data_IF_205339414874
#
_entry.id   IF_205339414874
#
_cell.length_a   1.000
_cell.length_b   1.000
_cell.length_c   1.000
_cell.angle_alpha   90.00
_cell.angle_beta   90.00
_cell.angle_gamma   90.00
#
_symmetry.space_group_name_H-M   'P 1'
#
loop_
_entity.id
_entity.type
_entity.pdbx_description
1 polymer ?
#
# COMPACT_ATOMS: atom_id res chain seq x y z
N UNK A 1 45.20 -41.36 -0.27
CA UNK A 1 44.36 -41.94 0.59
C UNK A 1 44.52 -41.15 1.83
N UNK A 2 42.83 -40.36 1.64
CA UNK A 2 42.56 -39.32 2.70
C UNK A 2 41.96 -40.49 3.85
N UNK A 3 41.63 -40.35 4.83
CA UNK A 3 41.14 -41.31 5.94
C UNK A 3 39.55 -40.53 5.91
N UNK A 4 38.54 -41.96 5.73
CA UNK A 4 37.55 -41.52 5.96
C UNK A 4 36.60 -41.26 7.22
N UNK A 5 37.16 -40.15 7.68
CA UNK A 5 36.86 -39.98 9.52
C UNK A 5 36.08 -38.41 9.60
N UNK A 6 36.25 -37.41 8.52
CA UNK A 6 36.34 -36.02 8.41
C UNK A 6 34.98 -36.09 8.41
N UNK A 7 34.04 -35.48 8.63
CA UNK A 7 32.74 -34.73 8.17
C UNK A 7 32.82 -33.59 8.37
N UNK A 8 33.19 -32.46 7.23
CA UNK A 8 33.43 -31.03 6.89
C UNK A 8 31.33 -30.73 7.00
N UNK A 9 30.61 -30.39 8.28
CA UNK A 9 29.81 -29.70 8.15
C UNK A 9 30.01 -27.81 8.22
N UNK A 10 29.89 -27.69 7.04
CA UNK A 10 29.74 -26.13 7.24
C UNK A 10 28.12 -25.36 6.92
N UNK A 11 28.37 -25.23 8.40
CA UNK A 11 26.86 -24.70 8.62
C UNK A 11 26.86 -23.44 8.50
N UNK A 12 26.54 -22.61 7.40
CA UNK A 12 26.24 -21.40 7.23
C UNK A 12 24.71 -20.98 8.03
N UNK A 13 24.91 -20.66 9.31
CA UNK A 13 23.95 -20.46 9.85
C UNK A 13 23.85 -18.71 9.10
N UNK A 14 23.24 -18.19 8.10
CA UNK A 14 23.34 -16.92 7.87
C UNK A 14 22.22 -16.38 9.41
N UNK A 15 22.51 -15.91 10.73
CA UNK A 15 22.43 -15.30 10.97
C UNK A 15 22.47 -13.48 10.65
N UNK A 16 21.44 -13.64 10.06
CA UNK A 16 21.06 -12.45 9.10
C UNK A 16 21.29 -11.06 9.78
N UNK A 17 22.70 -10.07 9.71
CA UNK A 17 22.64 -9.13 10.60
C UNK A 17 23.64 -7.93 9.85
N UNK A 18 22.73 -8.08 8.14
CA UNK A 18 23.15 -7.02 7.16
C UNK A 18 23.16 -5.57 7.42
N UNK A 19 22.79 -4.88 8.92
CA UNK A 19 23.19 -4.02 8.91
C UNK A 19 24.05 -3.56 10.19
N UNK A 20 25.28 -2.85 9.66
CA UNK A 20 26.32 -2.24 10.93
C UNK A 20 25.63 -1.28 11.79
N UNK A 21 24.56 -0.93 11.47
CA UNK A 21 24.01 0.15 12.36
C UNK A 21 22.85 -0.03 13.55
N UNK A 22 22.55 -1.68 13.48
CA UNK A 22 21.04 -1.84 14.37
C UNK A 22 21.48 -2.75 16.18
N UNK A 23 22.94 -3.01 15.88
CA UNK A 23 23.14 -3.40 17.16
C UNK A 23 23.63 -2.53 18.78
N UNK A 24 22.23 -2.03 19.18
CA UNK A 24 22.33 -1.85 20.94
C UNK A 24 23.29 -2.90 21.61
N UNK A 25 24.30 -2.71 22.17
CA UNK A 25 25.04 -3.75 22.74
C UNK A 25 24.54 -4.27 24.04
N UNK A 26 23.63 -3.95 24.31
CA UNK A 26 22.89 -5.37 25.54
C UNK A 26 21.37 -5.76 25.10
N UNK A 27 20.78 -6.12 24.08
CA UNK A 27 19.82 -6.67 23.49
C UNK A 27 19.95 -8.14 24.46
N UNK A 28 18.62 -8.18 25.36
CA UNK A 28 18.56 -9.47 25.74
C UNK A 28 18.24 -10.25 24.99
N UNK A 29 18.06 -10.07 23.55
CA UNK A 29 17.70 -11.32 22.44
C UNK A 29 19.13 -11.78 22.28
N UNK A 30 19.86 -11.47 22.17
CA UNK A 30 21.42 -11.65 22.01
C UNK A 30 21.98 -13.24 22.67
N UNK A 31 21.51 -12.97 24.63
CA UNK A 31 21.82 -14.30 25.08
C UNK A 31 21.24 -15.63 24.90
N UNK A 32 19.78 -15.17 24.39
CA UNK A 32 18.30 -15.79 23.96
C UNK A 32 18.65 -16.66 22.62
N UNK A 33 19.28 -16.16 21.64
CA UNK A 33 19.79 -16.70 20.51
C UNK A 33 21.24 -17.20 20.13
N UNK A 34 22.18 -16.43 21.44
CA UNK A 34 23.58 -17.45 21.72
C UNK A 34 22.91 -19.10 22.03
N UNK A 35 22.05 -18.67 22.98
CA UNK A 35 22.05 -20.18 23.74
C UNK A 35 21.09 -20.88 22.75
N UNK A 36 20.35 -20.63 22.32
CA UNK A 36 19.34 -21.66 21.48
C UNK A 36 20.39 -21.87 19.84
N UNK A 37 21.50 -20.95 19.93
CA UNK A 37 22.84 -21.61 18.35
C UNK A 37 23.26 -22.62 19.37
N UNK A 38 23.77 -22.22 20.60
CA UNK A 38 24.53 -23.14 21.10
C UNK A 38 24.06 -25.09 21.28
N UNK A 39 22.39 -25.06 21.75
CA UNK A 39 21.60 -25.95 22.32
C UNK A 39 21.19 -26.54 21.08
N UNK A 40 21.48 -26.08 19.77
CA UNK A 40 20.97 -26.67 18.47
C UNK A 40 22.47 -27.05 17.49
N UNK A 41 23.44 -26.43 18.04
CA UNK A 41 25.08 -27.05 17.53
C UNK A 41 25.07 -28.63 18.45
N UNK A 42 24.64 -28.59 20.06
CA UNK A 42 24.51 -29.73 20.40
C UNK A 42 24.12 -30.84 20.31
N UNK A 43 23.13 -30.09 20.20
CA UNK A 43 21.85 -31.54 19.28
C UNK A 43 22.43 -31.84 18.32
N UNK A 44 22.78 -31.06 16.79
CA UNK A 44 23.24 -31.77 16.15
C UNK A 44 24.62 -32.17 15.99
N UNK A 45 25.53 -32.02 17.14
CA UNK A 45 26.58 -32.87 17.09
C UNK A 45 26.12 -34.23 18.19
N UNK A 46 25.14 -34.11 18.79
CA UNK A 46 24.58 -35.64 19.20
C UNK A 46 24.27 -36.59 18.21
N UNK A 47 23.44 -36.15 16.82
CA UNK A 47 23.33 -37.26 16.27
C UNK A 47 24.01 -37.59 15.29
N UNK A 48 25.35 -36.99 15.23
CA UNK A 48 26.21 -37.88 14.37
C UNK A 48 27.54 -38.52 15.01
N UNK A 49 27.49 -39.34 14.40
CA UNK A 49 28.58 -40.26 15.01
C UNK A 49 29.89 -40.04 14.37
N UNK A 50 30.86 -39.81 15.52
CA UNK A 50 31.89 -38.97 14.94
C UNK A 50 32.37 -37.82 15.35
N UNK A 51 33.63 -37.70 14.87
CA UNK A 51 34.17 -36.16 15.38
C UNK A 51 32.95 -34.93 14.59
N UNK A 52 32.39 -33.85 15.27
CA UNK A 52 31.56 -32.86 14.95
C UNK A 52 32.62 -31.50 15.34
N UNK A 53 33.17 -31.59 13.82
CA UNK A 53 33.68 -29.83 14.14
C UNK A 53 33.00 -29.01 13.73
N UNK A 54 32.42 -27.82 14.35
CA UNK A 54 32.00 -26.73 14.11
C UNK A 54 32.76 -25.32 13.66
N UNK A 55 32.36 -24.36 12.90
CA UNK A 55 33.26 -23.91 12.23
C UNK A 55 32.28 -22.45 12.02
N UNK A 56 32.37 -21.40 13.03
CA UNK A 56 31.64 -20.24 12.85
C UNK A 56 32.35 -19.10 12.31
N UNK A 57 31.76 -18.48 11.06
CA UNK A 57 32.16 -17.64 10.27
C UNK A 57 31.43 -16.04 10.72
N UNK A 58 32.69 -15.31 10.94
CA UNK A 58 31.87 -13.80 10.63
C UNK A 58 32.20 -13.21 9.73
N UNK A 59 30.59 -13.10 8.94
CA UNK A 59 30.47 -12.19 7.75
C UNK A 59 31.27 -10.80 8.41
N UNK A 60 31.88 -10.35 8.46
CA UNK A 60 32.31 -8.74 8.16
C UNK A 60 31.85 -7.68 7.49
N UNK A 61 30.71 -7.34 7.45
CA UNK A 61 30.71 -5.63 6.90
C UNK A 61 32.33 -4.47 7.54
N UNK A 62 32.42 -4.04 7.20
CA UNK A 62 33.25 -3.05 7.80
C UNK A 62 32.60 -1.88 8.16
N UNK A 63 32.94 -1.21 9.64
CA UNK A 63 33.47 -1.72 10.46
C UNK A 63 33.04 -2.86 11.40
N UNK A 64 33.84 -3.99 12.04
CA UNK A 64 33.71 -5.05 12.45
C UNK A 64 32.43 -5.34 12.94
N UNK A 65 31.03 -5.80 12.80
CA UNK A 65 30.11 -5.71 13.98
C UNK A 65 30.08 -6.56 14.85
N UNK A 66 29.46 -6.07 15.89
CA UNK A 66 29.22 -6.63 17.27
C UNK A 66 30.08 -8.14 17.40
N UNK A 67 31.09 -8.22 18.23
CA UNK A 67 32.06 -9.21 18.75
C UNK A 67 31.07 -10.13 19.52
N UNK A 68 30.26 -9.85 20.20
CA UNK A 68 29.75 -10.34 21.58
C UNK A 68 28.55 -11.37 21.88
N UNK A 69 27.94 -11.76 20.55
CA UNK A 69 27.00 -12.48 20.27
C UNK A 69 27.92 -13.69 19.64
N UNK A 70 28.90 -14.06 19.16
CA UNK A 70 30.23 -14.64 18.53
C UNK A 70 30.71 -15.47 19.98
N UNK A 71 31.18 -14.20 20.63
CA UNK A 71 31.78 -14.74 22.20
C UNK A 71 30.70 -15.84 22.63
N UNK A 72 29.65 -15.20 22.84
CA UNK A 72 28.44 -15.84 24.06
C UNK A 72 28.28 -17.02 23.32
N UNK A 73 28.20 -17.26 21.90
CA UNK A 73 28.16 -18.87 21.59
C UNK A 73 29.61 -19.43 21.84
N UNK A 74 30.60 -18.80 21.39
CA UNK A 74 31.93 -19.67 21.73
C UNK A 74 31.95 -20.02 23.62
N UNK A 75 31.88 -19.28 24.16
CA UNK A 75 31.87 -19.76 25.30
C UNK A 75 30.80 -21.12 25.94
N UNK A 76 29.54 -20.80 25.34
CA UNK A 76 28.67 -21.93 25.69
C UNK A 76 29.05 -23.17 25.09
N UNK A 77 29.76 -23.25 23.76
CA UNK A 77 29.96 -24.38 23.53
C UNK A 77 31.21 -25.06 23.73
N UNK A 78 32.09 -23.71 24.49
CA UNK A 78 33.48 -24.19 25.09
C UNK A 78 33.19 -25.41 26.70
N UNK A 79 31.86 -25.17 27.03
CA UNK A 79 31.36 -25.52 28.61
C UNK A 79 30.90 -26.77 27.98
N UNK A 80 30.66 -27.63 26.65
CA UNK A 80 30.22 -28.35 25.87
C UNK A 80 31.09 -29.80 25.22
N UNK A 81 31.86 -29.08 25.42
CA UNK A 81 33.41 -30.16 25.22
C UNK A 81 33.21 -30.87 23.65
N UNK A 82 32.82 -29.71 22.22
CA UNK A 82 32.89 -29.80 21.23
C UNK A 82 33.92 -29.33 20.33
N UNK A 83 34.51 -30.24 20.17
CA UNK A 83 35.52 -30.19 18.87
C UNK A 83 35.17 -28.59 18.37
N UNK A 84 36.12 -27.35 18.13
CA UNK A 84 36.52 -25.97 17.58
C UNK A 84 36.98 -25.91 16.58
N UNK A 85 37.28 -25.55 15.46
CA UNK A 85 37.86 -24.74 14.87
C UNK A 85 37.70 -23.32 14.34
N UNK A 86 38.54 -22.26 14.68
CA UNK A 86 37.95 -20.85 14.33
C UNK A 86 38.63 -20.42 13.18
N UNK A 87 38.13 -19.93 11.90
CA UNK A 87 38.98 -19.54 11.58
C UNK A 87 39.01 -17.92 10.68
N UNK A 88 40.13 -16.86 11.89
CA UNK A 88 40.61 -15.70 11.30
C UNK A 88 39.77 -14.83 10.30
N UNK A 89 39.06 -13.95 10.24
CA UNK A 89 38.63 -13.02 9.39
C UNK A 89 39.12 -12.72 7.81
N UNK A 90 39.88 -13.48 7.37
CA UNK A 90 40.65 -13.28 5.84
C UNK A 90 40.00 -14.42 5.13
N UNK A 91 38.99 -14.84 5.00
CA UNK A 91 38.08 -15.39 4.10
C UNK A 91 37.65 -14.27 2.91
N UNK A 92 38.28 -14.83 1.91
CA UNK A 92 38.35 -13.86 0.61
C UNK A 92 36.63 -14.15 -0.03
N UNK A 93 35.78 -13.65 0.38
CA UNK A 93 34.52 -14.09 -0.71
C UNK A 93 34.16 -13.63 -2.13
N UNK A 94 35.31 -12.98 -2.50
CA UNK A 94 35.57 -12.74 -3.71
C UNK A 94 35.45 -13.89 -4.31
N UNK A 95 36.63 -14.76 -4.04
CA UNK A 95 37.48 -16.09 -4.83
C UNK A 95 35.67 -16.78 -4.90
N UNK A 96 35.26 -17.27 -3.81
CA UNK A 96 34.15 -17.86 -3.52
C UNK A 96 32.70 -17.57 -4.57
N UNK A 97 32.63 -16.01 -4.25
CA UNK A 97 31.27 -15.58 -5.29
C UNK A 97 31.77 -15.57 -6.50
N UNK A 98 32.90 -15.97 -7.25
CA UNK A 98 33.21 -16.61 -8.47
C UNK A 98 32.99 -17.95 -9.16
N UNK A 99 33.65 -18.04 -7.94
CA UNK A 99 32.97 -19.93 -8.26
C UNK A 99 31.39 -19.93 -8.07
N UNK A 100 30.77 -19.14 -7.17
CA UNK A 100 29.25 -18.59 -6.83
C UNK A 100 28.26 -18.47 -7.73
N UNK A 101 28.84 -18.17 -9.08
CA UNK A 101 28.33 -17.20 -10.10
C UNK A 101 26.88 -18.04 -10.22
N UNK A 102 26.02 -17.87 -10.15
CA UNK A 102 24.54 -18.04 -9.74
C UNK A 102 24.43 -19.37 -10.91
N UNK A 103 24.18 -20.49 -10.50
CA UNK A 103 23.97 -21.03 -12.03
C UNK A 103 22.37 -21.42 -12.23
N UNK A 104 22.04 -21.26 -13.35
CA UNK A 104 21.25 -21.86 -14.38
C UNK A 104 20.32 -22.87 -13.37
N UNK A 105 19.59 -22.98 -13.12
CA UNK A 105 18.32 -23.76 -12.12
C UNK A 105 18.39 -25.22 -13.27
N UNK A 106 19.28 -25.70 -13.47
CA UNK A 106 19.00 -27.21 -14.19
C UNK A 106 18.65 -28.23 -12.57
N UNK A 107 18.03 -29.22 -12.96
CA UNK A 107 17.76 -30.27 -11.83
C UNK A 107 18.76 -30.73 -11.08
N UNK A 108 20.27 -31.08 -11.26
CA UNK A 108 21.42 -31.64 -10.45
C UNK A 108 21.24 -30.35 -8.98
N UNK A 109 20.58 -29.81 -8.66
CA UNK A 109 20.97 -28.53 -7.41
C UNK A 109 20.08 -28.88 -6.52
N UNK A 110 18.65 -29.56 -6.73
CA UNK A 110 17.47 -29.65 -5.63
C UNK A 110 18.46 -30.27 -3.88
N UNK A 111 19.24 -31.60 -4.76
CA UNK A 111 19.89 -32.65 -3.55
C UNK A 111 20.96 -31.14 -2.82
N UNK A 112 21.49 -30.16 -2.91
CA UNK A 112 21.92 -29.14 -2.47
C UNK A 112 21.36 -27.77 -1.94
N UNK A 113 20.41 -28.13 -1.89
CA UNK A 113 19.34 -27.00 -1.02
C UNK A 113 18.11 -27.52 -0.07
N UNK A 114 18.32 -26.84 0.69
CA UNK A 114 17.54 -27.35 1.99
C UNK A 114 16.12 -25.81 1.62
N UNK A 115 15.01 -26.29 1.29
CA UNK A 115 13.80 -25.09 1.31
C UNK A 115 13.49 -24.74 2.23
N UNK A 116 13.41 -23.36 2.62
CA UNK A 116 12.53 -22.99 3.78
C UNK A 116 11.04 -23.20 3.43
N UNK A 117 10.46 -23.51 5.03
CA UNK A 117 9.29 -23.74 4.96
C UNK A 117 8.10 -22.26 4.49
N UNK A 118 8.95 -20.43 4.68
CA UNK A 118 7.96 -20.13 4.00
C UNK A 118 8.31 -19.72 2.99
N UNK A 119 7.17 -19.62 2.24
CA UNK A 119 7.06 -19.22 1.41
C UNK A 119 7.18 -17.56 1.29
N UNK A 120 7.68 -17.37 -0.04
CA UNK A 120 7.89 -15.76 -0.39
C UNK A 120 7.11 -15.47 -1.86
N UNK A 121 6.23 -14.27 -1.55
CA UNK A 121 5.60 -13.88 -2.61
C UNK A 121 6.64 -12.53 -3.47
N UNK A 122 6.53 -12.45 -4.88
CA UNK A 122 7.00 -11.25 -5.69
C UNK A 122 5.84 -10.10 -5.40
N UNK A 123 5.87 -8.92 -5.34
CA UNK A 123 4.93 -7.96 -5.14
C UNK A 123 5.06 -6.94 -6.05
N UNK A 124 4.00 -5.77 -6.61
CA UNK A 124 4.40 -4.88 -7.21
C UNK A 124 4.18 -3.74 -5.97
N UNK A 125 5.21 -2.88 -5.89
CA UNK A 125 3.96 -1.38 -5.13
C UNK A 125 3.94 -0.69 -6.19
N UNK A 126 2.61 -0.53 -5.62
CA UNK A 126 1.86 0.49 -6.65
C UNK A 126 2.04 1.79 -6.22
N UNK A 127 2.43 3.21 -6.59
CA UNK A 127 1.77 4.93 -5.84
C UNK A 127 0.23 4.38 -5.81
N UNK A 128 -0.31 5.12 -3.97
CA UNK A 128 -1.28 4.55 -3.42
C UNK A 128 -1.94 6.18 -4.36
N UNK A 129 -1.63 6.74 -5.05
CA UNK A 129 -2.52 7.89 -6.22
C UNK A 129 -2.98 8.63 -5.20
N UNK A 130 -3.22 9.83 -5.70
CA UNK A 130 -3.83 10.95 -5.34
C UNK A 130 -4.94 11.07 -4.96
N UNK A 131 -5.64 11.93 -3.53
CA UNK A 131 -6.16 12.32 -2.91
C UNK A 131 -7.80 13.05 -4.29
N UNK A 132 -8.95 12.30 -3.72
CA UNK A 132 -10.29 12.82 -4.87
C UNK A 132 -9.82 14.25 -4.91
N UNK A 133 -10.24 14.98 -5.82
CA UNK A 133 -10.17 16.20 -5.89
C UNK A 133 -11.57 16.86 -4.81
N UNK A 134 -12.11 18.05 -4.55
CA UNK A 134 -13.41 18.01 -4.21
C UNK A 134 -14.42 18.07 -5.23
N UNK A 135 -14.16 19.02 -6.53
CA UNK A 135 -15.44 18.43 -7.15
C UNK A 135 -15.51 17.09 -7.70
N UNK A 136 -14.16 15.78 -7.48
CA UNK A 136 -14.67 14.79 -8.49
C UNK A 136 -15.17 14.39 -6.91
N UNK A 137 -15.26 14.74 -5.46
CA UNK A 137 -15.76 13.60 -4.56
C UNK A 137 -17.40 14.53 -4.30
N UNK A 138 -17.77 15.20 -4.99
CA UNK A 138 -18.68 16.10 -5.11
C UNK A 138 -19.76 15.22 -5.74
N UNK A 139 -19.36 14.87 -7.27
CA UNK A 139 -19.91 14.00 -8.33
C UNK A 139 -20.26 12.62 -7.75
N UNK A 140 -19.05 12.08 -7.47
CA UNK A 140 -18.98 10.54 -6.90
C UNK A 140 -20.15 9.98 -5.73
N UNK A 141 -21.33 10.57 -5.24
CA UNK A 141 -22.10 9.94 -4.39
C UNK A 141 -23.21 8.80 -5.68
N UNK A 142 -23.23 9.29 -6.78
CA UNK A 142 -24.55 9.21 -7.49
C UNK A 142 -22.99 8.68 -8.92
N UNK A 143 -23.70 7.45 -9.63
CA UNK A 143 -23.10 7.22 -10.77
C UNK A 143 -23.66 8.18 -11.93
N UNK A 144 -22.55 8.63 -12.80
CA UNK A 144 -23.11 9.47 -14.42
C UNK A 144 -24.46 8.75 -14.47
N UNK A 145 -24.71 7.79 -14.54
CA UNK A 145 -26.18 7.49 -15.30
C UNK A 145 -27.06 7.96 -14.53
N UNK A 146 -27.40 8.18 -13.22
CA UNK A 146 -27.91 8.47 -12.42
C UNK A 146 -28.21 10.04 -12.15
N UNK A 147 -26.72 10.48 -12.49
CA UNK A 147 -27.04 11.98 -12.47
C UNK A 147 -27.97 12.50 -13.55
N UNK A 148 -27.68 12.33 -14.76
CA UNK A 148 -28.03 11.79 -16.00
C UNK A 148 -29.84 12.11 -15.93
N UNK A 149 -29.97 10.58 -16.02
CA UNK A 149 -31.58 10.61 -15.20
C UNK A 149 -32.13 11.86 -14.47
N UNK A 150 -31.03 12.19 -13.26
CA UNK A 150 -32.04 13.10 -12.72
C UNK A 150 -32.04 14.76 -13.72
N UNK A 151 -31.01 14.79 -14.05
CA UNK A 151 -31.08 16.24 -14.90
C UNK A 151 -32.22 15.78 -15.92
N UNK A 152 -32.45 14.81 -16.77
CA UNK A 152 -33.61 14.18 -17.72
C UNK A 152 -35.08 14.62 -17.01
N UNK A 153 -34.78 13.65 -15.86
CA UNK A 153 -35.98 14.06 -14.90
C UNK A 153 -36.22 15.45 -14.97
N UNK A 154 -35.77 15.97 -14.25
CA UNK A 154 -35.64 17.66 -14.04
C UNK A 154 -36.61 18.16 -15.07
N UNK A 155 -35.93 18.50 -16.63
CA UNK A 155 -35.91 18.59 -17.48
C UNK A 155 -37.76 18.14 -18.02
N UNK A 156 -37.92 16.92 -18.27
CA UNK A 156 -38.86 16.55 -18.42
C UNK A 156 -40.20 16.96 -17.44
N UNK A 157 -40.45 17.29 -16.00
CA UNK A 157 -40.75 17.70 -15.14
C UNK A 157 -41.14 19.30 -15.53
N UNK A 158 -39.98 20.36 -16.21
CA UNK A 158 -40.01 21.22 -16.57
C UNK A 158 -41.41 21.58 -18.30
N UNK A 159 -41.00 20.53 -18.40
CA UNK A 159 -41.46 20.90 -19.83
C UNK A 159 -43.01 20.44 -19.30
N UNK A 160 -43.20 19.23 -19.12
CA UNK A 160 -44.35 19.12 -18.59
C UNK A 160 -45.45 20.02 -17.80
N UNK A 161 -44.52 21.21 -16.99
CA UNK A 161 -45.54 22.05 -16.15
C UNK A 161 -45.60 23.35 -17.49
N UNK A 162 -44.91 23.82 -18.40
CA UNK A 162 -44.71 24.41 -19.58
C UNK A 162 -45.99 24.34 -20.44
N UNK A 163 -45.96 22.94 -20.53
CA UNK A 163 -47.40 22.40 -21.57
C UNK A 163 -48.55 22.47 -21.07
N UNK A 164 -48.81 22.59 -19.15
CA UNK A 164 -49.45 22.65 -18.73
C UNK A 164 -49.92 23.52 -17.84
N UNK A 165 -49.28 25.13 -17.78
CA UNK A 165 -49.50 26.17 -16.62
C UNK A 165 -50.22 26.26 -16.13
N UNK A 166 -52.14 26.05 -16.47
CA UNK A 166 -52.89 26.27 -15.73
C UNK A 166 -53.16 24.91 -14.84
N UNK A 167 -52.39 24.10 -14.67
CA UNK A 167 -52.95 22.93 -13.44
C UNK A 167 -51.93 22.84 -12.73
N UNK A 168 -50.93 23.58 -12.21
CA UNK A 168 -49.64 23.94 -11.20
C UNK A 168 -49.64 25.28 -10.81
N UNK A 169 -49.60 25.98 -9.76
CA UNK A 169 -50.28 27.19 -9.52
C UNK A 169 -48.44 27.44 -8.44
N UNK A 170 -48.05 26.11 -7.92
CA UNK A 170 -46.88 26.24 -7.60
C UNK A 170 -45.74 25.33 -8.21
N UNK A 171 -44.49 26.28 -8.58
CA UNK A 171 -43.38 26.03 -9.18
C UNK A 171 -42.98 24.57 -8.69
N UNK A 172 -42.96 22.84 -9.43
CA UNK A 172 -43.10 21.77 -9.28
C UNK A 172 -41.42 21.47 -8.67
N UNK A 173 -40.29 22.23 -9.47
CA UNK A 173 -38.73 21.73 -8.64
C UNK A 173 -38.23 22.84 -7.98
N UNK A 174 -38.77 24.26 -7.52
CA UNK A 174 -38.64 25.21 -6.32
C UNK A 174 -38.93 24.92 -5.19
N UNK A 175 -40.49 24.09 -5.23
CA UNK A 175 -41.02 23.82 -3.80
C UNK A 175 -40.52 22.66 -3.44
N UNK A 176 -40.21 21.41 -4.02
CA UNK A 176 -39.66 20.09 -3.47
C UNK A 176 -38.09 20.52 -3.15
N UNK A 177 -37.24 21.01 -4.04
CA UNK A 177 -35.95 21.09 -3.91
C UNK A 177 -35.36 22.49 -3.00
N UNK A 178 -35.92 23.71 -3.16
CA UNK A 178 -35.71 24.54 -2.72
C UNK A 178 -36.28 25.27 -1.28
N UNK A 179 -37.32 24.33 -1.21
CA UNK A 179 -38.69 24.46 -0.11
C UNK A 179 -39.36 26.00 -0.42
N UNK A 180 -39.09 26.62 -1.61
CA UNK A 180 -39.66 27.81 -1.81
C UNK A 180 -41.33 27.92 -2.24
N UNK A 181 -42.37 28.50 -1.07
CA UNK A 181 -43.29 28.11 -1.51
C UNK A 181 -43.68 29.62 -2.38
N UNK A 182 -44.81 28.76 -3.66
CA UNK A 182 -45.24 30.70 -3.56
C UNK A 182 -46.84 30.82 -3.35
N UNK A 183 -47.13 29.73 -2.83
CA UNK A 183 -48.76 29.60 -2.87
C UNK A 183 -48.64 28.47 -1.76
N UNK A 184 -49.77 28.36 -0.67
CA UNK A 184 -49.94 27.97 0.45
C UNK A 184 -50.27 26.22 -0.29
N UNK A 185 -49.63 25.51 -0.04
CA UNK A 185 -49.79 23.98 -0.49
C UNK A 185 -51.11 23.63 0.04
N UNK A 186 -51.70 24.06 1.22
CA UNK A 186 -52.93 24.22 1.85
C UNK A 186 -53.96 23.85 0.84
N UNK A 187 -54.06 25.14 -0.06
CA UNK A 187 -55.33 25.54 -0.98
C UNK A 187 -54.72 25.01 -2.56
N UNK A 188 -53.69 24.44 -2.33
CA UNK A 188 -53.90 23.89 -3.51
C UNK A 188 -54.72 22.68 -4.32
N UNK A 189 -55.08 22.93 -5.49
CA UNK A 189 -55.98 21.51 -5.88
C UNK A 189 -55.23 20.29 -5.67
N UNK A 190 -56.30 18.74 -5.24
CA UNK A 190 -55.96 17.71 -4.81
C UNK A 190 -54.87 16.83 -5.52
N UNK A 191 -54.54 16.99 -6.93
CA UNK A 191 -53.83 16.90 -8.01
C UNK A 191 -52.64 16.77 -7.78
N UNK A 192 -52.15 18.47 -7.70
CA UNK A 192 -51.18 19.32 -7.25
C UNK A 192 -50.39 18.82 -6.24
N UNK A 193 -51.24 18.73 -5.13
CA UNK A 193 -50.83 18.01 -3.85
C UNK A 193 -50.30 16.75 -3.88
N UNK A 194 -50.95 16.00 -4.62
CA UNK A 194 -50.43 14.34 -4.57
C UNK A 194 -48.98 14.44 -5.57
N UNK A 195 -48.85 15.16 -6.38
CA UNK A 195 -48.00 15.48 -7.56
C UNK A 195 -46.44 16.16 -6.37
N UNK A 196 -47.05 17.10 -6.03
CA UNK A 196 -45.80 17.84 -5.12
C UNK A 196 -45.36 17.06 -3.82
N UNK A 197 -46.27 16.09 -3.53
CA UNK A 197 -46.46 15.09 -2.09
C UNK A 197 -45.01 14.25 -2.71
N UNK A 198 -45.39 13.60 -4.01
CA UNK A 198 -45.03 12.41 -4.35
C UNK A 198 -43.54 13.09 -4.80
N UNK A 199 -42.86 14.30 -5.65
CA UNK A 199 -41.97 14.42 -5.83
C UNK A 199 -41.01 15.35 -4.30
N UNK A 200 -41.55 15.64 -3.30
CA UNK A 200 -40.84 15.75 -2.15
C UNK A 200 -40.53 14.93 -1.69
N UNK A 201 -41.33 13.88 -1.26
CA UNK A 201 -40.54 12.46 -0.70
C UNK A 201 -39.45 11.91 -1.70
N UNK A 202 -39.88 11.98 -3.24
CA UNK A 202 -38.44 11.30 -3.48
C UNK A 202 -37.15 12.63 -3.76
N UNK A 203 -37.40 13.62 -3.49
CA UNK A 203 -35.94 14.56 -3.39
C UNK A 203 -35.51 14.31 -2.23
N UNK A 204 -36.57 14.22 -0.67
CA UNK A 204 -36.09 13.65 0.48
C UNK A 204 -35.25 12.56 0.31
N UNK A 205 -35.58 11.43 -0.29
CA UNK A 205 -35.18 10.43 0.07
C UNK A 205 -33.05 10.30 -1.16
N UNK A 206 -33.47 11.27 -2.29
CA UNK A 206 -32.50 11.39 -3.03
C UNK A 206 -31.43 12.21 -2.45
N UNK A 207 -31.87 13.43 -1.42
CA UNK A 207 -30.82 13.99 -0.92
C UNK A 207 -30.43 13.45 0.54
N UNK A 208 -31.06 12.69 1.15
CA UNK A 208 -30.43 12.28 2.02
C UNK A 208 -29.55 10.78 1.76
N UNK A 209 -30.01 10.14 0.44
CA UNK A 209 -29.31 9.53 0.14
C UNK A 209 -27.76 10.33 -0.47
N UNK A 210 -27.84 10.98 -1.04
CA UNK A 210 -26.61 11.76 -1.36
C UNK A 210 -26.03 12.32 0.10
N UNK A 211 -26.56 12.78 0.92
CA UNK A 211 -25.91 13.45 2.33
C UNK A 211 -24.70 12.12 3.28
N UNK A 212 -25.61 10.98 3.41
CA UNK A 212 -24.93 10.17 4.01
C UNK A 212 -23.63 9.25 3.21
N UNK A 213 -23.53 9.42 1.71
CA UNK A 213 -22.96 9.37 1.51
C UNK A 213 -21.82 10.38 0.79
N UNK A 214 -21.87 11.56 0.90
CA UNK A 214 -20.91 12.86 0.80
C UNK A 214 -20.13 12.71 1.84
N UNK A 215 -20.89 12.61 3.27
CA UNK A 215 -20.49 12.44 4.58
C UNK A 215 -19.77 11.64 4.47
N UNK A 216 -19.89 10.44 4.02
CA UNK A 216 -19.08 9.16 4.04
C UNK A 216 -17.81 9.11 3.38
N UNK A 217 -17.88 9.93 2.46
CA UNK A 217 -16.59 10.11 1.39
C UNK A 217 -16.03 11.47 1.93
N UNK A 218 -16.43 12.10 3.08
CA UNK A 218 -16.12 13.44 3.57
C UNK A 218 -15.22 12.56 4.96
N UNK A 219 -15.47 11.65 5.42
CA UNK A 219 -14.46 10.89 7.07
C UNK A 219 -13.67 10.58 6.00
N UNK A 220 -13.95 9.88 5.09
CA UNK A 220 -12.81 9.09 4.51
C UNK A 220 -12.04 9.16 2.83
N UNK A 221 -11.60 10.20 2.77
CA UNK A 221 -11.44 10.75 1.26
C UNK A 221 -10.64 9.64 0.45
N UNK A 222 -11.72 9.03 -0.66
CA UNK A 222 -11.06 7.94 -1.54
C UNK A 222 -9.60 8.57 -2.63
N UNK A 223 -8.50 8.09 -2.50
CA UNK A 223 -7.94 7.90 -3.32
C UNK A 223 -8.06 7.56 -5.08
N UNK A 224 -7.78 8.29 -6.01
CA UNK A 224 -7.78 7.71 -6.93
C UNK A 224 -6.53 7.14 -7.53
N UNK A 225 -6.70 5.54 -7.64
CA UNK A 225 -6.16 4.27 -7.81
C UNK A 225 -5.25 4.37 -9.08
N UNK A 226 -4.11 4.82 -9.26
CA UNK A 226 -3.46 4.71 -10.70
C UNK A 226 -3.23 3.12 -11.49
N UNK A 227 -3.28 2.34 -10.21
CA UNK A 227 -2.48 1.12 -11.43
C UNK A 227 -3.25 0.00 -10.41
N UNK A 228 -4.34 -0.65 -10.53
CA UNK A 228 -4.47 -2.19 -9.59
C UNK A 228 -4.12 -3.54 -9.91
N UNK A 229 -4.11 -3.43 -11.26
CA UNK A 229 -3.89 -4.67 -11.76
C UNK A 229 -2.75 -4.97 -12.74
N UNK A 230 -1.82 -5.91 -12.77
CA UNK A 230 -0.78 -6.22 -13.87
C UNK A 230 -0.94 -5.44 -15.31
N UNK A 231 -2.47 -6.15 -15.67
CA UNK A 231 -2.61 -5.47 -17.21
C UNK A 231 -2.65 -4.07 -17.11
N UNK A 232 -3.34 -3.39 -16.06
CA UNK A 232 -3.19 -2.14 -15.86
C UNK A 232 -1.35 -1.23 -15.99
N UNK A 233 -0.65 -2.03 -15.46
CA UNK A 233 1.06 -1.69 -15.63
C UNK A 233 1.28 -1.58 -17.02
N UNK A 234 0.97 -2.93 -17.92
CA UNK A 234 1.07 -2.82 -19.34
C UNK A 234 0.28 -2.20 -20.45
N UNK A 235 -1.20 -1.99 -19.98
CA UNK A 235 -1.57 -0.94 -20.73
C UNK A 235 -1.41 0.45 -21.12
N UNK A 236 -1.17 0.80 -19.68
CA UNK A 236 -0.60 2.32 -19.27
C UNK A 236 0.91 2.64 -19.20
N UNK A 237 1.49 1.24 -19.94
CA UNK A 237 3.16 1.45 -20.43
C UNK A 237 4.13 2.13 -18.71
N UNK A 238 3.25 1.61 -17.22
CA UNK A 238 3.59 2.96 -16.52
C UNK A 238 5.34 2.01 -15.99
N UNK A 239 6.24 2.66 -15.71
CA UNK A 239 7.85 2.14 -15.43
C UNK A 239 7.71 1.14 -14.39
N UNK A 240 8.62 0.23 -14.56
CA UNK A 240 8.90 -0.83 -13.43
C UNK A 240 9.96 -0.93 -13.14
N UNK A 241 10.21 -0.62 -11.95
CA UNK A 241 12.00 -0.45 -11.03
C UNK A 241 12.16 -1.72 -10.56
N UNK A 242 12.98 -2.19 -11.04
CA UNK A 242 13.39 -3.90 -10.28
C UNK A 242 14.88 -4.52 -10.46
N UNK A 243 15.14 -5.29 -9.49
CA UNK A 243 16.45 -5.60 -9.51
C UNK A 243 16.56 -6.29 -10.78
N UNK A 244 17.90 -6.50 -11.56
CA UNK A 244 17.81 -6.92 -12.88
C UNK A 244 17.39 -8.32 -12.92
N UNK A 245 18.07 -9.36 -11.71
CA UNK A 245 17.46 -10.54 -11.66
C UNK A 245 16.49 -11.28 -11.11
N UNK A 246 15.91 -10.39 -10.93
CA UNK A 246 14.23 -10.65 -10.40
C UNK A 246 13.91 -10.30 -11.81
N UNK A 247 13.88 -8.74 -12.42
CA UNK A 247 12.92 -8.43 -14.07
C UNK A 247 13.25 -9.71 -14.72
N UNK A 248 14.66 -10.36 -14.94
CA UNK A 248 15.03 -11.37 -15.74
C UNK A 248 14.02 -12.69 -15.76
N UNK A 249 13.19 -12.94 -14.30
CA UNK A 249 12.31 -14.16 -14.38
C UNK A 249 11.11 -13.30 -15.07
N UNK A 250 10.53 -12.65 -15.29
CA UNK A 250 9.62 -11.96 -15.85
C UNK A 250 9.91 -10.91 -17.09
N UNK A 251 9.91 -11.66 -18.06
CA UNK A 251 10.58 -10.87 -19.33
C UNK A 251 8.98 -10.21 -20.33
N UNK A 252 7.98 -10.43 -19.80
CA UNK A 252 6.41 -9.96 -20.07
C UNK A 252 6.48 -8.25 -19.45
N UNK A 253 7.13 -8.19 -18.88
CA UNK A 253 7.34 -5.97 -18.43
C UNK A 253 8.54 -5.97 -18.78
N UNK A 254 9.05 -7.01 -20.13
CA UNK A 254 10.89 -6.43 -20.58
C UNK A 254 10.54 -5.24 -21.08
N UNK A 255 9.46 -4.66 -21.61
CA UNK A 255 9.43 -3.41 -22.50
C UNK A 255 9.01 -1.86 -21.54
N UNK A 256 8.88 -2.36 -20.12
CA UNK A 256 8.92 -0.75 -19.20
C UNK A 256 9.73 -1.07 -17.72
N UNK A 257 10.44 -1.94 -18.16
CA UNK A 257 11.56 -2.68 -16.67
C UNK A 257 12.94 -1.34 -16.69
N UNK A 258 12.82 -0.77 -15.68
CA UNK A 258 13.96 -0.03 -15.64
C UNK A 258 14.91 -0.70 -14.65
N UNK A 259 16.15 -1.24 -14.91
CA UNK A 259 16.82 -2.17 -13.29
C UNK A 259 17.15 -0.78 -12.81
N UNK A 260 16.98 -1.28 -11.38
CA UNK A 260 17.58 -0.70 -10.54
C UNK A 260 19.24 -1.30 -10.03
N UNK A 261 20.35 -0.11 -9.79
CA UNK A 261 21.20 -0.44 -9.72
C UNK A 261 21.79 -0.48 -8.60
N UNK A 262 22.58 -1.58 -8.45
CA UNK A 262 22.22 -2.36 -6.47
C UNK A 262 24.01 -1.16 -5.97
N UNK A 263 24.15 -0.19 -6.46
CA UNK A 263 25.50 0.78 -5.32
C UNK A 263 24.26 1.90 -5.21
N UNK A 264 23.04 2.00 -5.50
CA UNK A 264 22.09 3.34 -5.43
C UNK A 264 21.71 3.21 -3.67
N UNK A 265 22.74 4.15 -3.00
CA UNK A 265 22.04 3.75 -1.35
C UNK A 265 20.37 3.87 -1.21
N UNK A 266 19.70 4.51 -2.42
CA UNK A 266 18.61 5.38 -2.09
C UNK A 266 17.17 3.87 -2.51
N UNK A 267 17.99 2.91 -2.93
CA UNK A 267 16.82 1.89 -3.08
C UNK A 267 15.02 1.64 -2.16
N UNK A 268 15.73 2.85 -0.61
CA UNK A 268 14.38 2.77 0.12
C UNK A 268 13.40 3.69 -0.35
N UNK A 269 13.78 4.94 -1.15
CA UNK A 269 13.10 6.08 -1.31
C UNK A 269 12.22 5.65 -2.74
N UNK A 270 10.93 5.42 -2.57
CA UNK A 270 10.27 5.22 -3.79
C UNK A 270 9.70 6.68 -4.09
N UNK A 271 9.99 6.67 -5.44
CA UNK A 271 10.37 8.28 -6.55
C UNK A 271 8.50 8.55 -6.47
N UNK A 272 7.32 7.94 -5.89
CA UNK A 272 5.82 8.41 -5.94
C UNK A 272 5.41 8.18 -7.27
N UNK A 273 5.70 7.50 -8.44
CA UNK A 273 5.72 7.85 -9.61
C UNK A 273 5.80 5.93 -10.45
N UNK A 274 6.69 5.35 -10.17
CA UNK A 274 6.90 4.34 -11.07
C UNK A 274 6.25 3.36 -9.93
N UNK A 275 6.22 2.19 -10.71
CA UNK A 275 5.92 0.79 -9.81
C UNK A 275 7.30 0.55 -9.44
N UNK A 276 7.41 -0.34 -8.54
CA UNK A 276 8.47 -1.27 -8.06
C UNK A 276 8.14 -3.00 -7.62
N UNK A 277 9.08 -3.54 -8.40
CA UNK A 277 9.12 -5.36 -7.83
C UNK A 277 10.30 -5.45 -7.21
N UNK A 278 9.36 -5.74 -5.93
CA UNK A 278 9.78 -6.38 -5.04
C UNK A 278 9.91 -7.78 -4.59
N UNK A 279 10.61 -8.47 -3.58
CA UNK A 279 9.94 -9.26 -2.60
C UNK A 279 8.97 -9.03 -1.47
N UNK A 280 7.78 -9.82 -1.48
CA UNK A 280 6.71 -9.50 -0.83
C UNK A 280 7.04 -9.10 1.44
N UNK A 281 8.31 -9.39 1.81
CA UNK A 281 8.60 -9.36 2.85
C UNK A 281 9.43 -7.95 2.38
N UNK A 282 9.97 -7.73 1.93
CA UNK A 282 11.07 -6.66 1.94
C UNK A 282 10.11 -5.48 0.77
N UNK A 283 9.22 -5.38 0.40
CA UNK A 283 8.07 -4.62 -0.32
C UNK A 283 7.42 -3.86 1.29
N UNK A 284 6.85 -5.05 1.71
CA UNK A 284 6.06 -4.65 3.37
C UNK A 284 6.82 -3.55 4.35
N UNK A 285 7.59 -4.25 4.26
CA UNK A 285 9.06 -3.12 5.21
C UNK A 285 9.20 -1.72 4.12
N UNK A 286 9.61 -1.55 3.12
CA UNK A 286 9.54 -0.62 2.30
C UNK A 286 8.57 0.30 2.43
N UNK A 287 7.44 -0.34 1.92
CA UNK A 287 5.84 0.68 2.59
C UNK A 287 6.14 1.52 3.50
N UNK A 288 6.36 0.89 4.32
CA UNK A 288 6.25 1.25 6.00
C UNK A 288 6.79 2.13 6.35
N UNK A 289 7.94 2.71 5.92
CA UNK A 289 9.41 2.82 6.08
C UNK A 289 8.27 4.81 6.19
N UNK A 290 9.41 5.57 7.22
CA UNK A 290 9.11 7.08 7.07
C UNK A 290 9.42 7.87 6.05
N UNK A 291 10.11 7.26 5.64
CA UNK A 291 10.51 7.97 3.87
C UNK A 291 9.37 7.88 3.00
N UNK A 292 8.26 6.76 2.80
CA UNK A 292 7.45 6.61 1.84
C UNK A 292 5.91 7.30 2.62
N UNK A 293 5.85 6.94 3.66
CA UNK A 293 4.93 7.60 4.30
C UNK A 293 4.51 8.95 3.96
N UNK A 294 3.06 9.43 3.87
CA UNK A 294 2.19 10.63 3.25
C UNK A 294 2.09 11.10 4.89
N UNK A 295 2.41 12.01 5.46
CA UNK A 295 2.18 12.08 6.48
C UNK A 295 1.24 13.72 6.58
N UNK A 296 0.72 13.79 5.49
CA UNK A 296 -0.55 14.64 5.27
C UNK A 296 -1.74 13.95 5.50
N UNK A 297 -2.12 12.67 4.70
CA UNK A 297 -3.02 11.87 4.79
C UNK A 297 -2.89 10.69 5.70
N UNK A 298 -1.61 10.63 6.52
CA UNK A 298 -1.38 9.50 7.05
C UNK A 298 -1.73 8.27 6.84
N UNK A 299 -0.82 7.81 5.75
CA UNK A 299 -0.95 6.69 5.30
C UNK A 299 0.57 6.21 4.53
N UNK A 300 0.63 5.02 3.77
CA UNK A 300 2.19 4.76 2.96
C UNK A 300 1.86 5.30 1.47
N UNK A 301 2.60 6.11 1.07
CA UNK A 301 2.47 6.73 -0.54
C UNK A 301 2.11 5.37 -1.51
N UNK A 302 2.60 4.37 -1.33
CA UNK A 302 2.80 3.00 -1.70
C UNK A 302 1.50 2.02 -1.28
N UNK A 303 1.36 1.44 -2.02
CA UNK A 303 0.71 0.02 -1.56
C UNK A 303 1.24 -0.97 -2.30
N UNK A 304 0.82 -2.12 -1.55
CA UNK A 304 1.15 -3.36 -1.88
C UNK A 304 -0.21 -4.01 -3.06
N UNK A 305 0.67 -4.30 -4.19
CA UNK A 305 -0.82 -4.97 -5.26
C UNK A 305 -1.35 -6.34 -4.86
N UNK A 306 -2.62 -6.43 -4.89
CA UNK A 306 -3.36 -7.66 -4.08
C UNK A 306 -2.95 -9.18 -5.67
N UNK A 307 -2.48 -8.55 -6.90
CA UNK A 307 -2.15 -9.24 -7.68
C UNK A 307 -0.55 -9.48 -7.46
N UNK A 308 0.17 -10.90 -7.09
CA UNK A 308 1.14 -11.33 -6.54
C UNK A 308 1.76 -12.26 -7.85
N UNK A 309 3.22 -11.72 -8.25
CA UNK A 309 3.85 -12.95 -8.91
C UNK A 309 4.68 -14.05 -8.61
N UNK A 310 4.25 -15.25 -9.07
CA UNK A 310 5.04 -16.35 -8.72
C UNK A 310 5.25 -16.71 -6.74
N UNK A 311 5.11 -17.98 -6.22
CA UNK A 311 4.99 -18.47 -5.05
C UNK A 311 6.79 -19.34 -4.97
N UNK A 312 7.40 -18.16 -4.51
CA UNK A 312 8.89 -18.70 -4.29
C UNK A 312 8.97 -19.04 -3.13
N UNK A 313 10.02 -20.69 -3.17
CA UNK A 313 10.37 -21.01 -1.81
C UNK A 313 12.22 -20.64 -1.69
N UNK A 314 12.21 -19.80 -0.51
CA UNK A 314 13.72 -19.93 -0.20
C UNK A 314 14.57 -21.27 0.31
N UNK A 315 15.74 -20.90 -0.48
CA UNK A 315 16.74 -22.31 0.27
C UNK A 315 17.34 -21.39 0.60
N UNK A 316 17.94 -22.77 2.08
CA UNK A 316 19.68 -22.25 2.20
C UNK A 316 20.38 -23.26 1.57
N UNK A 317 21.85 -22.62 1.17
CA UNK A 317 22.34 -23.94 0.26
C UNK A 317 23.45 -24.93 1.38
N UNK A 318 23.23 -25.68 1.34
CA UNK A 318 23.95 -26.88 2.68
C UNK A 318 24.99 -27.74 1.34
N UNK A 319 25.92 -28.65 1.87
CA UNK A 319 26.53 -29.20 0.99
C UNK A 319 25.61 -30.34 0.93
N UNK A 320 26.23 -31.17 -0.19
CA UNK A 320 25.72 -31.87 -1.13
C UNK A 320 25.78 -33.73 -0.09
N UNK A 321 26.63 -33.65 1.07
CA UNK A 321 26.55 -34.93 1.97
C UNK A 321 26.88 -34.68 3.39
N UNK A 322 25.63 -33.61 3.91
CA UNK A 322 25.86 -33.32 5.44
C UNK A 322 24.45 -34.34 5.66
N UNK A 323 24.56 -34.93 7.03
CA UNK A 323 23.74 -35.62 7.71
C UNK A 323 23.04 -34.90 8.85
N UNK A 324 22.75 -33.49 8.74
CA UNK A 324 22.48 -32.47 8.76
C UNK A 324 21.20 -32.32 8.17
N UNK A 325 21.06 -32.40 6.94
CA UNK A 325 20.23 -32.01 5.62
C UNK A 325 18.96 -32.35 6.31
N UNK A 326 18.58 -33.96 6.72
CA UNK A 326 17.94 -33.74 6.99
C UNK A 326 16.91 -33.67 8.84
N UNK A 327 17.60 -33.66 9.66
CA UNK A 327 17.61 -32.52 10.89
C UNK A 327 17.20 -31.70 10.92
N UNK A 328 17.46 -30.55 10.27
CA UNK A 328 17.39 -29.11 9.95
C UNK A 328 16.01 -29.01 9.15
N UNK A 329 15.68 -29.91 8.07
CA UNK A 329 14.64 -30.17 7.29
C UNK A 329 13.72 -29.88 8.28
N UNK A 330 13.73 -31.12 9.22
CA UNK A 330 12.19 -31.64 10.69
C UNK A 330 12.44 -30.83 11.38
N UNK A 331 13.65 -30.20 11.87
CA UNK A 331 13.39 -29.20 12.94
C UNK A 331 12.43 -27.96 12.54
N UNK A 332 13.15 -27.13 11.09
CA UNK A 332 12.32 -25.73 10.16
C UNK A 332 10.99 -26.23 10.43
N UNK A 333 9.93 -27.37 10.20
CA UNK A 333 9.18 -27.98 9.56
C UNK A 333 8.35 -27.57 11.13
N UNK A 334 9.06 -28.52 11.85
CA UNK A 334 8.43 -28.35 13.53
C UNK A 334 8.26 -27.16 13.34
N UNK A 335 9.00 -26.24 13.78
CA UNK A 335 9.36 -24.85 13.87
C UNK A 335 8.10 -23.86 13.27
N UNK A 336 7.91 -24.21 11.63
CA UNK A 336 7.11 -23.75 11.46
C UNK A 336 5.47 -24.28 11.21
N UNK A 337 5.53 -25.27 11.32
CA UNK A 337 4.45 -25.98 12.12
C UNK A 337 3.59 -25.53 13.01
N UNK A 338 4.46 -25.20 14.46
CA UNK A 338 4.32 -24.56 15.80
C UNK A 338 4.02 -22.81 15.45
N UNK A 339 4.21 -22.36 14.27
CA UNK A 339 3.97 -20.73 14.08
C UNK A 339 5.27 -19.88 14.55
N UNK A 340 6.19 -20.58 14.51
CA UNK A 340 7.10 -19.55 15.70
C UNK A 340 8.16 -19.11 14.68
N UNK A 341 8.44 -19.82 13.00
CA UNK A 341 8.86 -19.10 12.54
C UNK A 341 7.98 -17.38 11.60
N UNK A 342 6.54 -17.71 11.75
CA UNK A 342 5.84 -17.05 11.27
C UNK A 342 5.88 -15.85 12.64
N UNK A 343 5.86 -16.19 13.47
CA UNK A 343 6.06 -14.92 14.90
C UNK A 343 7.38 -14.51 14.79
N UNK A 344 8.67 -14.68 14.61
CA UNK A 344 9.67 -14.26 14.58
C UNK A 344 10.11 -12.87 13.26
N UNK A 345 9.60 -14.07 12.35
CA UNK A 345 9.13 -12.90 10.97
C UNK A 345 8.37 -11.58 10.97
N UNK A 346 6.93 -11.59 11.93
CA UNK A 346 6.35 -10.66 12.44
C UNK A 346 6.94 -9.75 13.27
N UNK A 347 7.55 -10.27 14.40
CA UNK A 347 8.54 -9.56 15.40
C UNK A 347 9.68 -8.91 15.22
N UNK A 348 10.26 -9.56 13.96
CA UNK A 348 10.85 -9.37 12.90
C UNK A 348 11.07 -7.63 12.23
N UNK A 349 10.19 -7.81 11.79
CA UNK A 349 9.58 -6.79 10.66
C UNK A 349 9.49 -5.46 11.93
N UNK A 350 8.30 -6.18 12.96
CA UNK A 350 8.02 -4.70 13.68
C UNK A 350 8.92 -4.02 14.46
N UNK A 351 10.21 -4.92 14.75
CA UNK A 351 11.28 -4.21 15.46
C UNK A 351 12.19 -3.44 14.22
N UNK A 352 12.44 -3.74 13.04
CA UNK A 352 13.23 -2.52 12.50
C UNK A 352 12.31 -1.56 12.01
N UNK A 353 10.65 -1.46 11.89
CA UNK A 353 9.81 -0.61 11.82
C UNK A 353 9.94 0.35 13.00
N UNK A 354 9.73 -0.47 14.14
CA UNK A 354 10.28 0.78 15.35
C UNK A 354 11.49 1.51 15.36
N UNK A 355 12.38 0.95 14.67
CA UNK A 355 13.89 1.33 14.57
C UNK A 355 13.78 2.43 13.75
N UNK A 356 13.41 2.37 12.44
CA UNK A 356 13.14 2.73 11.25
C UNK A 356 11.80 4.38 11.54
N UNK A 357 11.15 4.23 12.53
CA UNK A 357 10.15 5.23 12.83
C UNK A 357 11.00 6.25 13.93
N UNK A 358 11.86 5.98 14.70
CA UNK A 358 12.54 6.93 15.65
C UNK A 358 12.62 8.44 14.88
N UNK A 359 13.00 8.04 13.74
CA UNK A 359 12.94 9.65 13.03
C UNK A 359 12.02 9.98 12.48
N UNK A 360 11.15 10.44 12.95
CA UNK A 360 9.95 10.66 12.89
C UNK A 360 9.91 12.25 11.78
N UNK A 361 9.98 13.20 10.90
CA UNK A 361 9.58 14.17 10.25
C UNK A 361 7.92 14.10 10.26
N UNK A 362 7.84 15.06 11.53
CA UNK A 362 6.58 15.58 11.51
C UNK A 362 5.34 14.55 12.61
N UNK A 363 5.12 14.94 13.30
CA UNK A 363 3.82 14.09 13.76
C UNK A 363 2.74 13.88 12.75
N UNK A 364 2.05 12.90 12.67
CA UNK A 364 0.80 12.66 12.10
C UNK A 364 -0.31 14.33 12.41
N UNK A 365 -0.33 14.86 11.35
CA UNK A 365 -1.10 15.84 10.89
C UNK A 365 -2.50 15.26 11.30
N UNK A 366 -2.81 15.51 12.25
CA UNK A 366 -4.09 14.85 12.95
C UNK A 366 -5.49 15.90 12.09
N UNK A 367 -5.01 16.84 11.38
CA UNK A 367 -6.04 17.92 11.03
C UNK A 367 -6.12 17.57 9.37
N UNK A 368 -5.19 16.51 8.28
CA UNK A 368 -5.62 16.14 7.35
C UNK A 368 -6.72 15.06 7.20
N UNK A 369 -7.22 14.39 7.90
CA UNK A 369 -9.00 14.19 7.96
C UNK A 369 -9.78 15.25 8.24
N UNK A 370 -9.37 16.31 8.68
CA UNK A 370 -10.28 17.30 9.18
C UNK A 370 -10.40 18.32 7.95
N UNK A 371 -11.84 18.39 7.29
CA UNK A 371 -12.55 19.21 6.19
C UNK A 371 -11.44 20.69 6.50
N UNK A 372 -10.99 20.91 5.05
CA UNK A 372 -10.10 22.39 5.29
C UNK A 372 -11.38 23.06 4.50
N UNK A 373 -11.14 24.81 5.13
CA UNK A 373 -12.46 26.13 4.32
C UNK A 373 -11.81 25.96 2.91
N UNK A 374 -10.86 24.92 2.30
CA UNK A 374 -10.22 25.14 1.07
C UNK A 374 -10.94 24.61 0.12
N UNK A 375 -11.63 23.37 0.90
CA UNK A 375 -12.39 22.34 0.52
C UNK A 375 -14.16 22.43 -0.42
N UNK A 376 -14.46 23.54 0.62
CA UNK A 376 -15.59 24.39 0.29
C UNK A 376 -15.61 25.44 -0.63
N UNK A 377 -14.18 25.55 -0.86
CA UNK A 377 -13.97 26.93 -1.90
C UNK A 377 -15.13 26.26 -3.45
N UNK A 378 -15.16 25.43 -4.06
CA UNK A 378 -15.99 25.29 -5.21
C UNK A 378 -17.62 25.74 -5.18
N UNK A 379 -18.10 25.17 -3.70
CA UNK A 379 -19.16 25.07 -3.22
C UNK A 379 -20.10 26.83 -3.54
N UNK A 380 -18.74 28.10 -2.28
CA UNK A 380 -18.83 29.09 -2.59
C UNK A 380 -19.24 29.87 -4.08
N UNK A 381 -17.85 29.06 -5.06
CA UNK A 381 -17.83 29.47 -6.33
C UNK A 381 -18.99 29.30 -7.01
N UNK A 382 -20.02 28.11 -6.94
CA UNK A 382 -21.16 27.63 -7.91
C UNK A 382 -22.41 28.57 -6.88
N UNK A 383 -22.35 29.01 -5.63
CA UNK A 383 -23.44 30.00 -5.08
C UNK A 383 -22.98 31.30 -5.75
N UNK A 384 -21.84 31.82 -5.41
CA UNK A 384 -21.33 33.47 -5.87
C UNK A 384 -21.72 33.59 -7.35
N UNK A 385 -22.13 32.40 -8.49
CA UNK A 385 -21.87 32.72 -9.72
C UNK A 385 -23.75 32.78 -9.76
N UNK A 386 -24.13 31.87 -9.14
CA UNK A 386 -25.92 31.73 -9.14
C UNK A 386 -26.19 33.20 -8.36
N UNK A 387 -25.74 33.71 -7.43
CA UNK A 387 -26.20 34.48 -6.80
C UNK A 387 -26.18 36.07 -8.43
N UNK A 388 -24.54 35.74 -9.26
CA UNK A 388 -23.92 36.92 -9.93
C UNK A 388 -25.09 37.30 -11.41
N UNK A 389 -25.42 36.07 -11.10
CA UNK A 389 -26.24 35.64 -12.79
C UNK A 389 -27.76 35.97 -12.66
N UNK A 390 -28.24 35.57 -11.14
CA UNK A 390 -30.20 36.26 -10.82
C UNK A 390 -29.75 37.72 -10.63
N UNK A 391 -28.43 38.23 -10.52
CA UNK A 391 -28.60 39.77 -10.21
C UNK A 391 -28.43 40.75 -11.69
N UNK A 392 -27.98 39.99 -12.27
CA UNK A 392 -28.07 40.06 -13.54
C UNK A 392 -29.18 39.96 -14.47
N UNK A 393 -29.78 39.13 -14.32
CA UNK A 393 -30.97 38.63 -15.07
C UNK A 393 -32.37 40.49 -14.47
N UNK A 394 -32.31 39.86 -13.21
CA UNK A 394 -32.93 41.15 -12.12
C UNK A 394 -32.86 42.41 -13.00
N UNK A 395 -31.14 42.38 -13.15
CA UNK A 395 -31.22 44.13 -13.46
C UNK A 395 -31.54 44.06 -15.19
N UNK A 396 -31.58 43.26 -15.53
CA UNK A 396 -31.54 43.41 -17.27
C UNK A 396 -33.36 43.49 -16.98
N UNK A 397 -33.98 42.86 -16.28
CA UNK A 397 -35.50 42.54 -16.27
C UNK A 397 -35.94 44.05 -15.84
N UNK A 398 -35.08 44.70 -14.85
CA UNK A 398 -35.38 46.05 -14.19
C UNK A 398 -35.67 47.11 -15.37
N UNK A 399 -34.91 47.15 -16.50
CA UNK A 399 -34.12 48.28 -17.62
C UNK A 399 -35.19 47.96 -18.59
N UNK A 400 -35.50 46.46 -18.82
CA UNK A 400 -36.91 45.65 -20.12
C UNK A 400 -37.47 46.46 -19.06
N UNK A 401 -38.42 46.69 -17.90
CA UNK A 401 -39.45 46.81 -17.77
C UNK A 401 -39.71 48.84 -17.75
N UNK A 402 -38.58 49.43 -17.24
CA UNK A 402 -38.37 50.86 -17.59
C UNK A 402 -38.39 51.31 -18.95
N UNK A 403 -38.27 50.64 -20.05
CA UNK A 403 -38.24 50.96 -21.22
C UNK A 403 -39.57 50.96 -21.52
N UNK A 404 -40.27 49.53 -21.31
CA UNK A 404 -41.46 49.69 -21.15
C UNK A 404 -42.26 50.50 -20.91
N UNK A 405 -42.24 51.13 -19.54
CA UNK A 405 -42.90 52.18 -19.15
C UNK A 405 -42.66 53.33 -19.86
N UNK A 406 -41.41 53.83 -20.84
CA UNK A 406 -41.18 54.88 -21.54
C UNK A 406 -41.62 54.73 -22.80
N UNK A 407 -42.27 53.84 -23.22
CA UNK A 407 -42.79 53.94 -24.54
C UNK A 407 -44.40 54.75 -24.18
N UNK A 408 -44.67 55.80 -24.68
CA UNK A 408 -45.76 56.29 -24.33
C UNK A 408 -46.85 55.58 -25.32
N UNK A 409 -48.22 55.40 -24.45
CA UNK A 409 -49.09 55.23 -25.19
C UNK A 409 -49.99 55.87 -26.30
N UNK A 410 -49.32 55.75 -27.64
CA UNK A 410 -50.01 56.62 -28.49
C UNK A 410 -50.91 55.58 -29.18
N UNK A 411 -52.29 55.57 -28.84
CA UNK A 411 -53.21 54.39 -29.80
C UNK A 411 -53.64 53.55 -29.13
N UNK A 412 -55.07 53.78 -28.61
CA UNK A 412 -56.18 53.88 -28.80
C UNK A 412 -57.23 54.28 -28.28
N UNK A 413 -58.21 55.20 -29.08
CA UNK A 413 -58.89 55.93 -28.76
C UNK A 413 -59.51 56.04 -30.24
N UNK A 414 -60.37 54.88 -31.00
CA UNK A 414 -60.88 55.13 -31.88
C UNK A 414 -61.83 54.25 -32.00
#
# INVERSE_FOLDING_TARGET
MVTAGQFLVLLTLCIGITSSTIVQENNPYHKILANYTVTLIEYLASQQSGNFDCWLHHACSDPPGNIRLLKEIYVGLEQKSISRLAIDSRFNWTKVAKVWRQPVTTGLYERNYLDLPLPFDNVFLAPAGRSLNIAELFLRPFQTELWIVFFIGMIAVKVVFLLVPNSFKNDPLLLPICGFERYDLNQAGRNEKLVMLSLIVLFFFISNAYETKIISLMSSKPRVTLVTTLQDILDSGTVVKAERLLASQYPMFGSVYIYLDGSDLKVDQLDGTSVYLANGIVGSLIVERSINWDYESNQPRYRIMAEKLAMGIGFYPIPFRTAIKHHLSFVQRALFEAGFLVRWRLEWIANINRHYSTTLPGGVNPTADILVFSDLIPAWFIALSGIALSSVFFVAELFYARMQSHTPRIFVEA
#
